data_IF_920215685549
#
_entry.id   IF_920215685549
#
_cell.length_a   1.000
_cell.length_b   1.000
_cell.length_c   1.000
_cell.angle_alpha   90.00
_cell.angle_beta   90.00
_cell.angle_gamma   90.00
#
_symmetry.space_group_name_H-M   'P 1'
#
loop_
_entity.id
_entity.type
_entity.pdbx_description
1 polymer ?
#
# COMPACT_ATOMS: atom_id res chain seq x y z
N UNK A 1 23.17 3.24 4.97
CA UNK A 1 22.95 3.53 3.07
C UNK A 1 22.45 2.34 2.56
N UNK A 2 21.07 2.38 2.24
CA UNK A 2 20.43 1.23 1.91
C UNK A 2 20.83 0.16 0.47
N UNK A 3 21.70 1.41 -0.29
CA UNK A 3 22.19 1.02 -1.74
C UNK A 3 23.12 0.71 -1.88
N UNK A 4 23.93 1.17 -0.52
CA UNK A 4 25.31 0.96 -0.57
C UNK A 4 25.70 2.01 -0.95
N UNK A 5 26.86 2.50 -1.61
CA UNK A 5 27.95 4.04 -1.75
C UNK A 5 29.38 3.50 -2.44
N UNK A 6 29.72 4.87 -2.85
CA UNK A 6 31.37 4.89 -3.56
C UNK A 6 31.06 4.81 -4.79
N UNK A 7 31.82 3.79 -6.03
CA UNK A 7 31.94 3.10 -7.19
C UNK A 7 31.05 1.62 -7.01
N UNK A 8 30.49 1.26 -6.48
CA UNK A 8 29.23 0.17 -5.99
C UNK A 8 28.15 1.03 -5.68
N UNK A 9 27.75 1.77 -5.11
CA UNK A 9 27.07 2.42 -5.26
C UNK A 9 25.50 1.54 -6.40
N UNK A 10 24.38 1.31 -6.01
CA UNK A 10 23.48 0.43 -6.63
C UNK A 10 23.19 1.43 -7.89
N UNK A 11 23.47 0.60 -8.93
CA UNK A 11 23.18 1.18 -10.49
C UNK A 11 21.42 1.33 -10.60
N UNK A 12 20.60 0.45 -10.00
CA UNK A 12 19.42 0.57 -9.88
C UNK A 12 18.31 1.47 -8.97
N UNK A 13 19.49 1.83 -8.39
CA UNK A 13 18.67 2.32 -6.99
C UNK A 13 17.45 3.86 -7.65
N UNK A 14 17.81 4.17 -8.46
CA UNK A 14 16.64 5.29 -9.02
C UNK A 14 15.21 4.35 -9.83
N UNK A 15 15.51 2.97 -10.19
CA UNK A 15 14.36 2.34 -10.61
C UNK A 15 13.74 1.24 -9.74
N UNK A 16 14.72 0.93 -8.23
CA UNK A 16 13.70 0.72 -7.91
C UNK A 16 12.96 1.71 -7.05
N UNK A 17 13.20 2.87 -7.22
CA UNK A 17 12.38 4.37 -6.25
C UNK A 17 11.12 4.21 -7.18
N UNK A 18 11.33 4.32 -8.27
CA UNK A 18 10.46 4.86 -8.97
C UNK A 18 9.41 3.12 -9.19
N UNK A 19 9.88 1.91 -9.21
CA UNK A 19 8.85 0.55 -9.51
C UNK A 19 8.25 0.75 -8.07
N UNK A 20 8.82 1.22 -6.97
CA UNK A 20 7.72 0.93 -5.36
C UNK A 20 7.14 2.82 -5.77
N UNK A 21 7.19 3.56 -6.47
CA UNK A 21 6.56 4.90 -6.41
C UNK A 21 5.44 4.62 -7.21
N UNK A 22 5.40 3.50 -8.52
CA UNK A 22 4.52 3.66 -8.77
C UNK A 22 3.20 2.64 -8.46
N UNK A 23 4.20 1.43 -7.78
CA UNK A 23 3.37 0.33 -7.20
C UNK A 23 2.61 1.28 -6.25
N UNK A 24 3.31 2.28 -5.53
CA UNK A 24 2.37 2.41 -4.07
C UNK A 24 1.26 3.20 -4.64
N UNK A 25 1.36 4.77 -5.76
CA UNK A 25 0.16 5.11 -6.04
C UNK A 25 -1.25 4.59 -6.32
N UNK A 26 -0.61 3.48 -7.44
CA UNK A 26 -1.67 2.71 -8.03
C UNK A 26 -2.58 1.79 -7.02
N UNK A 27 -1.66 1.53 -5.51
CA UNK A 27 -2.21 1.16 -4.85
C UNK A 27 -2.84 1.75 -3.79
N UNK A 28 -2.77 2.85 -3.29
CA UNK A 28 -3.42 4.39 -2.14
C UNK A 28 -4.81 4.42 -3.38
N UNK A 29 -4.55 4.42 -4.23
CA UNK A 29 -5.45 5.24 -5.15
C UNK A 29 -6.92 4.49 -5.17
N UNK A 30 -6.19 2.86 -5.36
CA UNK A 30 -7.45 1.91 -5.85
C UNK A 30 -7.54 1.01 -5.18
N UNK A 31 -7.27 0.37 -3.67
CA UNK A 31 -7.76 -0.49 -3.18
C UNK A 31 -7.47 0.17 -1.32
N UNK A 32 -8.36 -0.27 -0.75
CA UNK A 32 -8.14 -0.48 1.21
C UNK A 32 -6.99 -1.64 1.32
N UNK A 33 -6.77 -2.37 2.38
CA UNK A 33 -6.33 -3.02 2.87
C UNK A 33 -5.88 -3.66 4.09
N UNK A 34 -6.10 -4.89 4.15
CA UNK A 34 -5.39 -4.97 5.94
C UNK A 34 -4.84 -6.75 5.74
N UNK A 35 -3.84 -6.74 6.88
CA UNK A 35 -3.11 -8.00 7.08
C UNK A 35 -4.30 -9.15 7.06
N UNK A 36 -4.20 -10.11 6.44
CA UNK A 36 -5.07 -11.48 5.99
C UNK A 36 -4.73 -12.22 7.36
N UNK A 37 -3.51 -12.39 8.02
CA UNK A 37 -2.72 -13.22 8.92
C UNK A 37 -1.51 -12.21 9.89
N UNK A 38 -1.28 -12.49 10.82
CA UNK A 38 -0.37 -11.94 11.66
C UNK A 38 1.67 -12.31 10.86
N UNK A 39 1.63 -11.50 10.39
CA UNK A 39 3.14 -12.11 10.10
C UNK A 39 4.10 -10.93 10.22
N UNK A 40 5.54 -11.14 10.10
CA UNK A 40 6.19 -10.33 10.48
C UNK A 40 7.89 -10.35 9.88
N UNK A 41 8.60 -9.65 9.03
CA UNK A 41 9.81 -9.53 8.02
C UNK A 41 10.62 -10.15 9.17
N UNK A 42 11.12 -11.40 8.41
CA UNK A 42 12.48 -12.01 9.89
C UNK A 42 13.87 -11.82 8.24
N UNK A 43 14.99 -11.82 9.01
CA UNK A 43 15.97 -11.85 8.14
C UNK A 43 16.98 -12.68 8.38
N UNK A 44 17.35 -13.54 7.88
CA UNK A 44 18.64 -14.66 7.73
C UNK A 44 18.46 -15.52 6.03
N UNK A 45 19.25 -15.94 5.30
CA UNK A 45 20.15 -14.69 5.13
C UNK A 45 19.98 -13.19 4.29
N UNK A 46 18.43 -13.19 3.93
CA UNK A 46 17.67 -12.62 3.20
C UNK A 46 16.54 -12.04 4.15
N UNK A 47 16.05 -10.77 3.49
CA UNK A 47 14.79 -10.59 4.10
C UNK A 47 13.33 -11.37 3.90
N UNK A 48 12.15 -12.09 4.86
CA UNK A 48 11.24 -12.99 4.02
C UNK A 48 10.17 -12.73 5.34
N UNK A 49 9.18 -13.12 4.51
CA UNK A 49 7.85 -13.14 5.44
C UNK A 49 7.40 -14.70 5.91
N UNK A 50 7.37 -15.16 6.59
CA UNK A 50 7.10 -16.54 6.77
C UNK A 50 6.42 -17.50 6.50
N UNK A 51 4.91 -16.20 6.38
CA UNK A 51 3.66 -16.24 5.90
C UNK A 51 3.76 -16.41 4.37
N UNK A 52 4.42 -16.09 3.93
CA UNK A 52 4.39 -14.58 2.82
C UNK A 52 3.61 -13.42 2.67
N UNK A 53 3.04 -12.85 3.91
CA UNK A 53 2.43 -11.42 4.22
C UNK A 53 1.16 -11.14 3.31
N UNK A 54 0.26 -12.18 3.93
CA UNK A 54 -1.15 -12.29 3.39
C UNK A 54 -1.71 -11.28 3.71
N UNK A 55 -2.60 -10.43 2.01
CA UNK A 55 -3.31 -9.39 2.48
C UNK A 55 -4.29 -9.36 1.61
N UNK A 56 -5.72 -9.16 3.02
CA UNK A 56 -6.79 -8.74 1.88
C UNK A 56 -7.01 -7.55 1.15
N UNK A 57 -7.71 -7.58 0.25
CA UNK A 57 -7.96 -5.86 -0.51
C UNK A 57 -9.21 -5.74 -0.89
N UNK A 58 -9.75 -4.27 -0.98
CA UNK A 58 -10.74 -4.11 -1.18
C UNK A 58 -10.29 -2.85 -2.56
N UNK A 59 -11.50 -2.75 -3.59
CA UNK A 59 -11.18 -2.02 -4.37
C UNK A 59 -12.00 -0.91 -3.69
N UNK A 60 -11.52 0.18 -4.30
CA UNK A 60 -11.76 1.74 -3.84
C UNK A 60 -13.09 2.12 -4.17
N UNK A 61 -14.13 2.27 -3.89
CA UNK A 61 -15.04 2.96 -4.84
C UNK A 61 -15.16 4.43 -5.06
N UNK A 62 -14.73 5.07 -6.29
CA UNK A 62 -14.74 6.36 -6.60
C UNK A 62 -15.84 7.08 -5.79
N UNK A 63 -15.79 7.66 -4.74
CA UNK A 63 -16.57 8.83 -4.60
C UNK A 63 -16.72 10.01 -5.84
N UNK A 64 -17.24 9.88 -6.77
CA UNK A 64 -17.42 10.57 -7.91
C UNK A 64 -18.49 11.74 -6.89
N UNK A 65 -18.38 13.17 -7.58
CA UNK A 65 -19.58 14.37 -7.24
C UNK A 65 -21.10 14.00 -7.59
N UNK A 66 -21.13 12.34 -7.17
CA UNK A 66 -22.69 12.36 -7.55
C UNK A 66 -23.19 11.58 -6.07
N UNK A 67 -22.90 11.44 -5.32
CA UNK A 67 -23.17 11.22 -3.90
C UNK A 67 -23.59 12.46 -2.49
N UNK A 68 -23.06 13.51 -3.07
CA UNK A 68 -23.41 14.31 -1.98
C UNK A 68 -24.70 14.00 -1.37
N UNK A 69 -25.82 13.91 -1.66
CA UNK A 69 -27.60 14.05 -1.80
C UNK A 69 -27.86 12.85 -0.77
N UNK A 70 -27.00 11.82 -0.86
CA UNK A 70 -27.01 10.91 0.23
C UNK A 70 -26.39 10.70 1.74
N UNK A 71 -25.44 11.39 1.74
CA UNK A 71 -24.62 11.51 3.15
C UNK A 71 -25.40 12.15 4.30
N UNK A 72 -26.31 13.84 4.21
CA UNK A 72 -26.84 14.37 4.65
C UNK A 72 -28.01 13.95 4.97
N UNK A 73 -28.92 12.66 4.44
CA UNK A 73 -29.94 11.58 4.67
C UNK A 73 -29.68 11.01 6.13
N UNK A 74 -28.32 10.01 6.25
CA UNK A 74 -27.84 9.79 7.47
C UNK A 74 -27.83 10.06 8.38
N UNK A 75 -27.32 11.57 8.28
CA UNK A 75 -27.00 12.69 9.07
C UNK A 75 -28.32 13.04 10.13
N UNK A 76 -29.20 12.70 9.68
CA UNK A 76 -30.36 13.46 10.14
C UNK A 76 -31.25 12.72 11.12
N UNK A 77 -30.91 11.26 11.22
CA UNK A 77 -31.84 10.35 11.86
C UNK A 77 -31.05 9.99 13.39
N UNK A 78 -30.86 10.74 13.84
CA UNK A 78 -29.53 10.37 15.33
C UNK A 78 -30.04 11.73 15.65
N UNK A 79 -31.05 12.01 15.82
CA UNK A 79 -31.45 13.06 17.09
C UNK A 79 -32.69 12.35 17.58
#
# INVERSE_FOLDING_TARGET
>A
MPFGGGPRLCAGSELAKLEMAVFIHHLVLNFSWSLAASDQAYAFPFVDFPKGLPVAVNRLQKTGPQNLENDVVDGAERE
#
